data_IF_830704069319
#
_entry.id   IF_830704069319
#
_cell.length_a   1.000
_cell.length_b   1.000
_cell.length_c   1.000
_cell.angle_alpha   90.00
_cell.angle_beta   90.00
_cell.angle_gamma   90.00
#
_symmetry.space_group_name_H-M   'P 1'
#
loop_
_entity.id
_entity.type
_entity.pdbx_description
1 polymer ?
#
# COMPACT_ATOMS: atom_id res chain seq x y z
N UNK A 1 15.74 -6.68 -5.54
CA UNK A 1 14.28 -6.52 -6.06
C UNK A 1 13.67 -4.94 -4.90
N UNK A 2 12.72 -4.17 -5.91
CA UNK A 2 12.51 -3.18 -4.94
C UNK A 2 13.21 -1.81 -4.16
N UNK A 3 13.41 -1.73 -5.47
CA UNK A 3 14.61 0.26 -5.09
C UNK A 3 13.99 0.84 -4.18
N UNK A 4 14.42 1.11 -3.12
CA UNK A 4 13.27 2.59 -2.49
C UNK A 4 14.53 3.75 -2.98
N UNK A 5 13.73 4.73 -3.61
CA UNK A 5 14.51 5.92 -3.53
C UNK A 5 14.75 6.70 -2.23
N UNK A 6 15.88 7.24 -1.36
CA UNK A 6 15.51 7.68 0.24
C UNK A 6 17.05 7.57 0.73
N UNK A 7 17.24 7.55 1.77
CA UNK A 7 16.24 7.73 2.93
C UNK A 7 16.30 9.73 2.78
N UNK A 8 14.77 10.21 2.65
CA UNK A 8 15.03 11.32 2.54
C UNK A 8 14.53 11.60 4.36
N UNK A 9 15.17 12.53 4.82
CA UNK A 9 15.51 13.30 6.36
C UNK A 9 14.22 14.06 6.21
N UNK A 10 13.18 14.25 7.25
CA UNK A 10 12.68 15.09 7.84
C UNK A 10 13.14 15.81 8.92
N UNK A 11 13.46 16.57 8.83
CA UNK A 11 13.69 17.84 10.15
C UNK A 11 12.49 18.19 10.97
N UNK A 12 12.61 17.72 12.34
CA UNK A 12 12.08 17.94 13.45
C UNK A 12 11.04 16.50 13.86
N UNK A 13 10.98 15.11 12.87
CA UNK A 13 10.21 14.00 13.18
C UNK A 13 11.11 13.41 14.22
N UNK A 14 10.27 12.99 15.40
CA UNK A 14 10.78 12.28 16.62
C UNK A 14 9.97 10.98 16.79
N UNK A 15 10.37 9.88 17.43
CA UNK A 15 9.41 8.84 17.59
C UNK A 15 8.57 9.23 18.19
N UNK A 16 7.47 8.14 17.81
CA UNK A 16 5.94 8.69 18.31
C UNK A 16 5.54 10.08 17.73
N UNK A 17 5.51 10.45 16.83
CA UNK A 17 5.00 11.24 15.46
C UNK A 17 4.77 10.40 14.55
N UNK A 18 4.34 11.45 13.26
CA UNK A 18 3.90 10.38 12.19
C UNK A 18 3.85 11.68 10.97
N UNK A 19 4.79 10.93 10.23
CA UNK A 19 4.21 11.02 8.56
C UNK A 19 3.45 11.51 7.86
N UNK A 20 2.60 12.78 7.25
CA UNK A 20 1.39 12.29 6.45
C UNK A 20 1.99 12.51 4.66
N UNK A 21 2.06 11.67 3.90
CA UNK A 21 2.39 11.90 2.66
C UNK A 21 1.38 11.39 1.65
N UNK A 22 0.98 12.86 0.48
CA UNK A 22 0.32 12.68 0.05
C UNK A 22 1.07 12.79 -1.28
N UNK A 23 0.33 11.34 -2.14
CA UNK A 23 1.00 11.29 -3.74
C UNK A 23 0.12 12.48 -4.44
N UNK A 24 1.06 13.39 -4.87
CA UNK A 24 0.42 14.30 -5.74
C UNK A 24 0.69 13.72 -6.97
N UNK A 25 1.56 13.48 -7.35
CA UNK A 25 1.37 12.78 -9.33
C UNK A 25 2.71 11.76 -9.29
N UNK A 26 2.10 10.73 -9.93
CA UNK A 26 2.85 9.52 -10.76
C UNK A 26 3.30 9.74 -11.87
N UNK A 27 4.34 10.01 -12.83
CA UNK A 27 4.88 10.30 -13.58
C UNK A 27 5.40 9.00 -14.32
N UNK A 28 4.78 7.44 -15.35
CA UNK A 28 5.83 6.32 -15.32
C UNK A 28 6.20 7.56 -17.13
N UNK A 29 7.28 6.33 -16.98
CA UNK A 29 7.87 5.68 -18.06
C UNK A 29 7.07 5.12 -19.19
N UNK A 30 7.68 5.18 -20.32
CA UNK A 30 6.78 5.01 -21.76
C UNK A 30 6.61 3.31 -22.12
N UNK A 31 7.18 2.79 -20.62
CA UNK A 31 7.55 1.33 -20.81
C UNK A 31 7.76 0.67 -19.44
N UNK A 32 7.00 -0.67 -18.75
CA UNK A 32 7.19 -1.34 -17.63
C UNK A 32 8.01 -3.05 -18.51
N UNK A 33 7.44 -3.77 -17.48
CA UNK A 33 7.42 -5.21 -17.62
C UNK A 33 6.62 -6.31 -16.60
N UNK A 34 6.25 -7.21 -17.37
CA UNK A 34 5.39 -8.01 -16.20
C UNK A 34 6.33 -9.30 -16.50
N UNK A 35 6.15 -10.21 -15.18
CA UNK A 35 6.89 -11.23 -15.37
C UNK A 35 6.05 -12.51 -14.60
N UNK A 36 6.34 -13.58 -15.41
CA UNK A 36 6.48 -15.57 -14.42
C UNK A 36 7.46 -15.36 -13.96
N UNK A 37 7.27 -15.77 -12.89
CA UNK A 37 8.51 -16.69 -12.55
C UNK A 37 8.29 -18.05 -12.08
N UNK A 38 8.89 -19.05 -12.15
CA UNK A 38 8.82 -20.21 -12.44
C UNK A 38 8.73 -20.49 -10.06
N UNK A 39 8.04 -21.33 -10.16
CA UNK A 39 7.57 -22.01 -8.68
C UNK A 39 6.99 -20.94 -7.69
N UNK A 40 6.45 -19.65 -7.79
CA UNK A 40 5.90 -18.41 -7.20
C UNK A 40 4.95 -18.55 -7.35
N UNK A 41 4.24 -17.11 -6.71
CA UNK A 41 2.78 -16.66 -7.00
C UNK A 41 2.00 -17.82 -7.02
N UNK A 42 0.58 -17.44 -6.85
CA UNK A 42 -0.38 -17.89 -6.54
C UNK A 42 -1.00 -19.50 -7.49
N UNK A 43 -0.68 -19.33 -8.51
CA UNK A 43 -0.67 -20.02 -9.43
C UNK A 43 0.96 -21.21 -10.16
N UNK A 44 1.60 -20.92 -8.84
CA UNK A 44 3.15 -21.22 -8.66
C UNK A 44 3.06 -23.18 -9.17
N UNK A 45 2.23 -23.90 -9.07
CA UNK A 45 2.08 -25.02 -9.81
C UNK A 45 1.74 -25.62 -10.74
N UNK A 46 1.94 -24.07 -11.49
CA UNK A 46 1.58 -23.60 -13.25
C UNK A 46 2.41 -23.05 -13.98
N UNK A 47 3.20 -22.70 -12.81
CA UNK A 47 4.19 -21.20 -13.68
C UNK A 47 5.63 -21.81 -13.52
N UNK A 48 6.22 -22.85 -14.58
CA UNK A 48 6.66 -23.40 -14.57
C UNK A 48 8.42 -23.27 -15.48
N UNK A 49 7.78 -21.48 -15.72
CA UNK A 49 9.23 -20.87 -16.32
C UNK A 49 9.25 -19.14 -16.26
N UNK A 50 10.76 -18.99 -16.41
CA UNK A 50 10.70 -17.98 -16.02
C UNK A 50 10.54 -17.06 -17.54
N UNK A 51 9.26 -16.37 -17.31
CA UNK A 51 9.17 -15.19 -18.49
C UNK A 51 8.94 -13.61 -18.21
N UNK A 52 9.13 -13.02 -19.07
CA UNK A 52 9.10 -11.50 -19.12
C UNK A 52 8.79 -11.18 -20.36
N UNK A 53 7.80 -10.40 -20.11
CA UNK A 53 7.12 -8.97 -21.49
C UNK A 53 7.30 -7.77 -21.16
N UNK A 54 8.02 -6.96 -22.12
CA UNK A 54 8.29 -5.79 -21.79
C UNK A 54 7.00 -5.50 -22.79
N UNK A 55 6.03 -4.47 -22.23
CA UNK A 55 4.91 -3.80 -22.36
C UNK A 55 5.25 -2.24 -22.83
N UNK A 56 5.03 -1.47 -23.87
CA UNK A 56 4.98 -0.44 -24.47
C UNK A 56 3.80 0.69 -23.12
N UNK A 57 4.03 1.81 -22.73
CA UNK A 57 2.83 2.71 -22.22
C UNK A 57 2.97 3.94 -22.83
N UNK A 58 1.84 4.12 -23.75
CA UNK A 58 1.70 5.28 -24.89
C UNK A 58 0.54 5.91 -24.38
N UNK A 59 0.41 7.36 -23.97
CA UNK A 59 -0.76 8.14 -23.41
C UNK A 59 -1.38 7.30 -22.37
N UNK A 60 -1.31 7.07 -21.66
CA UNK A 60 -1.51 6.14 -20.24
C UNK A 60 -2.12 4.66 -20.36
N UNK A 61 -2.03 4.46 -21.56
CA UNK A 61 -2.35 3.00 -22.36
C UNK A 61 -1.18 1.68 -22.54
N UNK A 62 -1.63 0.83 -21.78
CA UNK A 62 -0.65 -0.33 -21.64
C UNK A 62 -0.93 -1.29 -22.91
N UNK A 63 -0.05 -1.15 -24.08
CA UNK A 63 -0.10 -2.44 -25.05
C UNK A 63 0.57 -3.63 -24.50
N UNK A 64 -0.24 -4.37 -24.43
CA UNK A 64 0.00 -5.90 -23.83
C UNK A 64 0.54 -6.61 -25.24
N UNK A 65 -0.61 -6.43 -26.01
CA UNK A 65 -0.79 -6.94 -27.23
C UNK A 65 -1.10 -6.42 -28.51
N UNK A 66 -1.46 -6.53 -29.59
CA UNK A 66 -2.08 -6.05 -30.92
C UNK A 66 -3.82 -6.21 -30.34
N UNK A 67 -3.59 -7.10 -29.73
CA UNK A 67 -5.46 -7.15 -29.50
C UNK A 67 -5.77 -6.73 -28.02
N UNK A 68 -5.20 -6.56 -27.25
CA UNK A 68 -5.25 -6.22 -26.02
C UNK A 68 -4.11 -5.25 -25.39
N UNK A 69 -5.02 -3.90 -24.81
CA UNK A 69 -4.68 -2.83 -24.22
C UNK A 69 -5.90 -2.12 -23.38
N UNK A 70 -4.94 -1.91 -22.18
CA UNK A 70 -6.01 -1.19 -21.21
C UNK A 70 -5.02 0.29 -20.51
N UNK A 71 -6.21 0.75 -19.33
CA UNK A 71 -5.09 2.08 -19.12
C UNK A 71 -4.73 1.46 -18.01
N UNK A 72 -3.91 2.11 -17.94
CA UNK A 72 -2.81 2.27 -16.68
C UNK A 72 -3.22 2.65 -15.22
N UNK A 73 -2.76 2.18 -14.57
CA UNK A 73 -3.53 2.29 -12.69
C UNK A 73 -2.40 2.56 -12.16
N UNK A 74 -1.53 3.65 -12.36
CA UNK A 74 -0.18 3.90 -11.64
C UNK A 74 -0.27 3.86 -9.62
N UNK A 75 0.51 3.21 -9.41
CA UNK A 75 0.87 3.00 -8.20
C UNK A 75 2.31 2.84 -7.35
N UNK A 76 2.25 3.14 -6.10
CA UNK A 76 3.41 3.09 -5.78
C UNK A 76 3.43 1.73 -4.34
N UNK A 77 4.62 0.52 -4.97
CA UNK A 77 4.37 -0.79 -3.91
C UNK A 77 5.13 -0.35 -2.94
N UNK A 78 6.26 0.15 -2.90
CA UNK A 78 7.09 0.33 -1.14
C UNK A 78 6.98 2.17 -1.01
N UNK A 79 6.71 2.37 0.33
CA UNK A 79 6.29 3.34 0.86
C UNK A 79 6.77 2.99 2.71
N UNK A 80 7.57 3.72 3.23
CA UNK A 80 7.57 3.38 4.49
C UNK A 80 8.84 4.14 4.75
N UNK A 81 8.65 4.43 6.67
CA UNK A 81 9.75 5.25 7.38
C UNK A 81 10.74 3.84 7.56
N UNK A 82 12.01 4.36 8.06
CA UNK A 82 12.54 3.46 8.90
C UNK A 82 12.30 2.86 10.13
N UNK A 83 12.65 1.38 10.64
CA UNK A 83 11.68 1.02 11.95
C UNK A 83 12.85 1.55 12.67
N UNK A 84 12.10 0.96 14.02
CA UNK A 84 13.12 1.34 15.15
C UNK A 84 14.05 -0.25 15.38
N UNK A 85 15.11 0.04 15.52
CA UNK A 85 16.20 -1.43 15.66
C UNK A 85 16.85 -1.76 14.14
N UNK A 86 17.05 -3.29 13.89
CA UNK A 86 17.86 -3.47 12.80
C UNK A 86 16.81 -2.79 11.64
N UNK A 87 17.50 -2.61 10.21
CA UNK A 87 16.98 -2.44 9.36
C UNK A 87 16.13 -3.35 8.63
N UNK A 88 15.09 -3.55 7.79
CA UNK A 88 14.15 -4.03 7.30
C UNK A 88 14.08 -4.46 5.57
N UNK A 89 14.76 -5.04 5.27
CA UNK A 89 14.64 -5.10 3.34
C UNK A 89 13.47 -4.62 2.50
N UNK A 90 13.45 -4.07 1.78
CA UNK A 90 12.57 -2.88 1.72
C UNK A 90 11.72 -3.81 0.58
N UNK A 91 11.83 -4.90 0.14
CA UNK A 91 10.77 -6.21 -0.19
C UNK A 91 9.76 -6.30 0.73
N UNK A 92 9.54 -6.06 2.30
CA UNK A 92 9.09 -6.75 2.91
C UNK A 92 7.86 -5.35 3.52
N UNK A 93 6.66 -5.78 4.20
CA UNK A 93 5.81 -4.94 4.41
C UNK A 93 6.09 -4.86 5.82
N UNK A 94 5.35 -4.05 6.91
CA UNK A 94 5.38 -3.81 8.27
C UNK A 94 4.83 -2.66 8.81
N UNK A 95 4.81 -2.50 10.24
CA UNK A 95 4.42 -0.98 11.23
C UNK A 95 5.03 0.12 10.10
N UNK A 96 6.36 -0.06 9.83
CA UNK A 96 6.84 0.80 8.82
C UNK A 96 6.98 1.40 7.48
N UNK A 97 6.01 0.23 7.12
CA UNK A 97 5.12 0.45 5.66
C UNK A 97 5.67 -0.51 5.09
N UNK A 98 7.11 0.31 4.10
CA UNK A 98 7.70 -1.28 3.10
C UNK A 98 6.99 -1.28 1.66
N UNK A 99 7.35 -2.91 1.59
CA UNK A 99 6.59 -3.55 0.16
C UNK A 99 4.60 -4.03 1.08
N UNK A 100 4.06 -2.78 0.89
CA UNK A 100 2.40 -3.30 1.04
C UNK A 100 1.97 -3.78 -0.05
N UNK A 101 2.09 -3.51 -1.30
CA UNK A 101 1.50 -3.57 -2.50
C UNK A 101 -0.10 -3.11 -2.33
N UNK A 102 -0.19 -2.14 -1.82
CA UNK A 102 -1.67 -1.76 -2.08
C UNK A 102 -1.70 -0.73 -3.29
N UNK A 103 -2.48 -0.80 -3.86
CA UNK A 103 -3.50 0.09 -4.72
C UNK A 103 -4.29 1.69 -4.71
N UNK A 104 -4.07 1.28 -3.28
CA UNK A 104 -4.71 2.78 -2.52
C UNK A 104 -3.77 3.85 -2.12
N UNK A 105 -2.24 3.33 -2.70
CA UNK A 105 -1.40 4.19 -2.78
C UNK A 105 -0.80 4.34 -3.74
N UNK A 106 -1.78 5.55 -4.68
CA UNK A 106 -1.86 6.19 -5.98
C UNK A 106 -1.97 7.46 -5.77
N UNK A 107 -1.94 8.95 -7.03
CA UNK A 107 -2.21 9.99 -6.86
C UNK A 107 -3.86 10.46 -6.44
N UNK A 108 -3.12 11.25 -5.38
CA UNK A 108 -4.22 11.94 -4.10
C UNK A 108 -4.36 11.10 -3.19
N UNK A 109 -4.00 10.07 -2.94
CA UNK A 109 -3.83 9.38 -1.79
C UNK A 109 -2.92 10.38 -0.45
N UNK A 110 -3.21 10.27 0.57
CA UNK A 110 -2.65 10.68 1.83
C UNK A 110 -2.03 9.40 2.69
N UNK A 111 -0.84 9.16 3.06
CA UNK A 111 -0.34 7.95 3.47
C UNK A 111 -0.04 8.48 4.90
N UNK A 112 -0.53 8.00 6.33
CA UNK A 112 -0.33 8.28 7.44
C UNK A 112 1.20 7.00 7.81
N UNK A 113 2.45 7.75 7.88
CA UNK A 113 3.57 6.81 8.23
C UNK A 113 3.48 7.23 9.57
N UNK A 114 3.94 5.81 10.82
CA UNK A 114 4.62 6.12 11.88
C UNK A 114 5.91 6.65 11.78
N UNK A 115 6.72 7.55 13.16
CA UNK A 115 8.15 7.59 13.17
C UNK A 115 8.28 7.16 14.09
N UNK A 116 9.63 5.98 14.10
CA UNK A 116 10.30 5.21 14.94
C UNK A 116 11.74 5.32 15.17
N UNK A 117 12.27 6.44 13.94
CA UNK A 117 13.86 7.09 14.45
C UNK A 117 13.60 8.61 14.50
N UNK A 118 14.55 9.30 14.66
CA UNK A 118 14.81 10.60 14.39
C UNK A 118 14.69 10.69 12.63
N UNK A 119 14.31 12.20 12.25
CA UNK A 119 13.82 12.03 10.85
C UNK A 119 13.30 11.76 10.07
N UNK A 120 12.57 9.90 10.78
CA UNK A 120 11.69 9.38 10.18
C UNK A 120 12.34 8.22 8.92
N UNK A 121 13.21 8.92 8.03
CA UNK A 121 13.74 8.02 6.80
C UNK A 121 13.03 7.71 5.92
N UNK A 122 12.27 8.42 5.55
CA UNK A 122 11.27 7.90 4.10
C UNK A 122 12.04 7.83 2.89
N UNK A 123 11.61 6.24 2.51
CA UNK A 123 12.04 5.84 0.92
C UNK A 123 10.13 5.67 0.56
N UNK A 124 10.41 5.59 -0.72
CA UNK A 124 9.43 5.54 -2.19
C UNK A 124 10.25 4.98 -2.96
N UNK A 125 9.54 3.80 -3.46
CA UNK A 125 9.93 2.85 -4.53
C UNK A 125 9.27 2.06 -5.12
N UNK A 126 9.78 0.73 -6.43
CA UNK A 126 8.84 -0.21 -6.53
C UNK A 126 7.23 0.34 -7.10
N UNK A 127 7.31 1.14 -8.33
CA UNK A 127 5.89 2.08 -9.04
C UNK A 127 5.83 0.62 -9.95
N UNK A 128 4.23 0.45 -9.76
CA UNK A 128 3.49 -0.53 -10.72
C UNK A 128 2.88 0.75 -11.57
N UNK A 129 2.55 0.28 -12.99
CA UNK A 129 2.40 1.27 -14.22
C UNK A 129 0.97 0.55 -13.80
N UNK A 130 0.49 -0.64 -13.25
CA UNK A 130 -0.77 -1.26 -13.43
C UNK A 130 -0.67 -2.62 -11.74
N UNK A 131 -1.57 -2.34 -11.10
CA UNK A 131 -1.31 -4.10 -10.73
C UNK A 131 -3.05 -4.25 -10.18
N UNK A 132 -2.85 -5.57 -10.16
CA UNK A 132 -4.29 -6.32 -9.62
C UNK A 132 -4.11 -6.26 -7.91
N UNK A 133 -5.40 -6.38 -7.60
CA UNK A 133 -5.38 -7.21 -5.59
C UNK A 133 -4.79 -8.13 -5.98
N UNK A 134 -3.96 -8.78 -5.02
CA UNK A 134 -3.01 -10.25 -4.98
C UNK A 134 -2.39 -10.21 -5.50
N UNK A 135 -1.98 -9.59 -6.61
CA UNK A 135 -0.17 -9.53 -6.96
C UNK A 135 -0.11 -11.18 -7.79
N UNK A 136 -1.22 -11.67 -8.24
CA UNK A 136 -1.20 -13.09 -7.97
C UNK A 136 0.68 -13.87 -8.91
N UNK A 137 1.59 -13.07 -9.30
CA UNK A 137 2.40 -13.85 -10.17
C UNK A 137 3.49 -13.32 -9.63
N UNK A 138 3.14 -12.26 -8.32
CA UNK A 138 4.53 -11.77 -7.61
C UNK A 138 5.82 -10.75 -8.36
N UNK A 139 4.59 -10.09 -8.98
CA UNK A 139 5.10 -9.01 -10.00
C UNK A 139 3.99 -8.58 -10.80
N UNK A 140 3.92 -7.03 -9.83
CA UNK A 140 2.83 -6.04 -10.82
C UNK A 140 3.55 -5.70 -12.07
N UNK A 141 2.91 -4.89 -12.72
CA UNK A 141 3.24 -4.01 -14.32
C UNK A 141 4.32 -2.77 -13.63
N UNK A 142 5.92 -3.87 -13.56
CA UNK A 142 6.78 -2.79 -13.07
C UNK A 142 7.32 -1.51 -13.93
N UNK A 143 7.53 -0.22 -13.62
CA UNK A 143 7.25 0.56 -14.46
C UNK A 143 8.54 1.48 -13.05
N UNK A 144 9.77 2.29 -14.33
CA UNK A 144 10.16 3.53 -13.70
C UNK A 144 9.18 4.62 -14.03
N UNK A 145 9.50 5.35 -12.31
CA UNK A 145 8.69 6.48 -12.60
C UNK A 145 9.22 7.48 -11.64
N UNK A 146 8.58 8.83 -12.12
CA UNK A 146 8.89 10.00 -11.01
C UNK A 146 7.43 10.24 -10.47
N UNK A 147 7.79 10.12 -8.94
CA UNK A 147 6.56 10.32 -7.55
C UNK A 147 6.86 11.09 -7.18
N UNK A 148 5.69 12.91 -7.44
CA UNK A 148 5.56 13.91 -6.65
C UNK A 148 5.08 13.78 -5.54
N UNK A 149 5.50 13.87 -3.95
CA UNK A 149 5.27 13.71 -2.97
C UNK A 149 5.02 15.31 -1.95
N UNK A 150 3.88 15.43 -1.08
CA UNK A 150 4.09 16.53 -0.29
C UNK A 150 4.32 15.64 1.23
N UNK A 151 5.38 16.01 2.26
CA UNK A 151 5.49 15.60 3.24
C UNK A 151 4.99 16.38 4.06
N UNK A 152 4.34 16.31 5.20
CA UNK A 152 4.26 16.98 6.55
C UNK A 152 3.91 15.85 7.83
N UNK A 153 4.59 17.19 8.66
CA UNK A 153 4.90 16.22 10.03
C UNK A 153 3.92 16.51 11.12
N UNK A 154 3.08 15.32 11.36
CA UNK A 154 2.28 15.64 12.74
C UNK A 154 2.62 15.00 14.02
N UNK A 155 3.08 16.40 14.74
CA UNK A 155 3.60 16.34 15.69
C UNK A 155 2.67 15.68 17.13
N UNK A 156 3.16 14.56 17.65
CA UNK A 156 2.71 13.72 18.65
C UNK A 156 1.11 12.74 18.25
N UNK A 157 0.99 12.52 16.80
CA UNK A 157 0.17 12.18 16.28
C UNK A 157 0.96 10.77 16.72
N UNK A 158 0.61 9.82 17.41
CA UNK A 158 1.06 7.85 17.15
C UNK A 158 0.54 7.34 17.05
N UNK A 159 0.66 6.46 15.60
CA UNK A 159 0.38 5.30 15.19
C UNK A 159 1.62 4.55 15.26
N UNK A 160 0.80 3.19 15.05
CA UNK A 160 1.93 1.98 15.44
C UNK A 160 1.73 1.13 13.93
N UNK A 161 0.97 1.47 12.61
CA UNK A 161 1.14 0.79 11.26
C UNK A 161 1.10 2.22 10.72
N UNK A 162 0.56 2.15 9.00
CA UNK A 162 0.31 2.69 8.01
C UNK A 162 -1.31 2.34 7.86
N UNK A 163 -2.14 3.99 7.87
CA UNK A 163 -3.28 3.81 7.41
C UNK A 163 -3.50 5.60 6.06
N UNK A 164 -4.36 5.23 5.35
CA UNK A 164 -4.56 6.10 4.18
C UNK A 164 -5.44 6.37 4.29
N UNK A 165 -5.49 7.51 3.43
CA UNK A 165 -7.02 8.61 2.90
C UNK A 165 -6.43 8.50 2.04
N UNK A 166 -8.28 8.27 1.13
CA UNK A 166 -8.05 7.80 -0.31
C UNK A 166 -8.97 9.43 -1.24
N UNK A 167 -8.39 9.39 -2.24
CA UNK A 167 -8.46 10.84 -2.61
C UNK A 167 -10.40 10.56 -3.41
N UNK A 168 -11.36 9.29 -3.32
CA UNK A 168 -12.23 8.94 -3.11
C UNK A 168 -13.42 9.12 -1.65
N UNK A 169 -12.54 9.41 -1.06
CA UNK A 169 -13.12 9.59 0.63
C UNK A 169 -13.00 9.30 1.50
N UNK A 170 -12.19 7.66 1.51
CA UNK A 170 -11.82 6.47 2.14
C UNK A 170 -10.78 6.76 3.23
N UNK A 171 -11.57 5.85 4.34
CA UNK A 171 -10.18 5.32 5.16
C UNK A 171 -9.89 3.57 4.91
N UNK A 172 -8.13 3.48 4.84
CA UNK A 172 -7.75 2.14 4.50
C UNK A 172 -6.51 1.81 5.64
N UNK A 173 -7.11 0.98 6.40
CA UNK A 173 -6.12 0.56 7.11
C UNK A 173 -5.23 -0.68 6.57
N UNK A 174 -4.31 -1.09 7.12
CA UNK A 174 -3.35 -2.25 6.58
C UNK A 174 -2.78 -3.29 7.31
N UNK A 175 -3.17 -4.40 7.04
CA UNK A 175 -2.57 -5.19 8.02
C UNK A 175 -1.15 -6.50 6.80
N UNK A 176 -0.45 -7.06 7.50
CA UNK A 176 0.30 -8.15 6.73
C UNK A 176 1.01 -9.35 7.62
N UNK A 177 1.32 -10.61 7.31
CA UNK A 177 1.40 -11.71 8.35
C UNK A 177 1.45 -12.56 6.93
N UNK A 178 2.61 -13.33 7.24
CA UNK A 178 2.62 -14.99 6.84
C UNK A 178 1.51 -16.15 6.37
N UNK A 179 0.61 -15.61 7.23
CA UNK A 179 -0.52 -16.00 7.86
C UNK A 179 -2.01 -15.09 6.91
N UNK A 180 -2.34 -15.44 5.94
CA UNK A 180 -3.78 -14.63 5.38
C UNK A 180 -4.74 -13.89 6.60
N UNK A 181 -5.03 -15.24 7.58
CA UNK A 181 -6.30 -14.93 8.13
C UNK A 181 -5.40 -13.96 9.38
N UNK A 182 -4.53 -14.03 9.59
CA UNK A 182 -3.81 -13.00 10.84
C UNK A 182 -3.60 -11.62 10.07
N UNK A 183 -2.99 -11.69 8.74
CA UNK A 183 -2.65 -10.21 7.85
C UNK A 183 -4.13 -9.86 8.11
N UNK A 184 -5.17 -10.36 7.55
CA UNK A 184 -6.60 -9.59 7.80
C UNK A 184 -7.31 -9.44 8.86
N UNK A 185 -6.74 -10.16 10.18
CA UNK A 185 -6.92 -9.83 11.67
C UNK A 185 -6.32 -8.37 12.01
N UNK A 186 -5.24 -8.70 11.23
CA UNK A 186 -4.60 -6.81 11.94
C UNK A 186 -5.36 -5.94 10.90
N UNK A 187 -5.70 -5.75 9.94
CA UNK A 187 -6.43 -4.79 8.84
C UNK A 187 -7.48 -4.67 9.91
N UNK A 188 -8.39 -5.43 10.34
CA UNK A 188 -9.59 -5.32 10.81
C UNK A 188 -9.67 -4.70 12.46
N UNK A 189 -7.84 -5.29 13.24
CA UNK A 189 -7.84 -4.35 14.75
C UNK A 189 -7.39 -2.81 14.06
N UNK A 190 -7.01 -2.65 12.98
CA UNK A 190 -6.60 -1.29 12.71
C UNK A 190 -7.66 -0.55 12.59
N UNK A 191 -8.95 -0.66 11.70
CA UNK A 191 -9.73 -0.48 11.25
C UNK A 191 -10.56 0.18 12.54
N UNK A 192 -11.27 -1.05 13.42
CA UNK A 192 -11.69 -0.63 14.86
C UNK A 192 -11.15 0.07 15.35
N UNK A 193 -9.81 0.28 15.82
CA UNK A 193 -9.50 1.16 16.70
C UNK A 193 -9.16 2.87 15.74
N UNK A 194 -9.17 2.63 14.65
CA UNK A 194 -9.15 3.59 13.62
C UNK A 194 -10.76 4.20 14.15
N UNK A 195 -11.87 3.75 14.05
CA UNK A 195 -13.04 4.05 14.23
C UNK A 195 -13.47 4.41 15.84
N UNK A 196 -12.83 3.29 16.48
CA UNK A 196 -12.97 4.41 18.24
C UNK A 196 -12.38 5.49 18.62
N UNK A 197 -11.25 5.58 17.57
CA UNK A 197 -10.40 7.32 18.25
C UNK A 197 -11.12 8.05 17.56
N UNK A 198 -11.46 7.99 16.10
CA UNK A 198 -12.06 9.44 14.92
C UNK A 198 -13.28 9.52 15.11
N UNK A 199 -14.15 8.61 15.48
CA UNK A 199 -15.51 8.81 15.43
C UNK A 199 -16.44 8.11 16.88
N UNK A 200 -15.79 8.59 18.34
CA UNK A 200 -15.97 8.20 19.25
C UNK A 200 -17.02 7.32 19.81
N UNK A 201 -16.25 5.69 19.50
CA UNK A 201 -16.99 4.83 19.35
C UNK A 201 -16.83 3.67 20.62
N UNK A 202 -17.47 3.04 21.28
CA UNK A 202 -17.15 2.00 21.72
C UNK A 202 -16.59 0.41 21.05
N UNK A 203 -15.55 -0.17 21.53
CA UNK A 203 -15.04 -1.17 20.33
C UNK A 203 -16.63 -2.02 20.18
N UNK A 204 -17.65 -2.36 20.47
CA UNK A 204 -18.50 -3.03 20.28
C UNK A 204 -19.17 -2.04 18.81
N UNK A 205 -19.36 -1.24 19.38
CA UNK A 205 -19.93 -0.13 17.84
C UNK A 205 -19.23 -0.02 17.14
N UNK A 206 -17.85 -0.02 17.13
CA UNK A 206 -17.31 0.18 16.05
C UNK A 206 -16.92 -1.11 15.09
N UNK A 207 -16.79 -2.20 16.04
CA UNK A 207 -16.88 -3.81 15.64
C UNK A 207 -18.03 -3.76 14.93
N UNK A 208 -19.05 -3.18 14.99
CA UNK A 208 -20.63 -3.77 14.04
C UNK A 208 -20.83 -3.21 13.22
N UNK A 209 -19.81 -1.67 13.44
CA UNK A 209 -20.06 -0.60 11.99
C UNK A 209 -19.20 -1.14 11.19
N UNK A 210 -18.00 -1.78 11.47
CA UNK A 210 -16.85 -1.99 10.80
C UNK A 210 -17.54 -3.72 9.79
N UNK A 211 -18.35 -4.46 10.01
CA UNK A 211 -18.63 -5.54 9.65
C UNK A 211 -20.16 -5.23 8.64
N UNK A 212 -20.58 -3.71 8.58
CA UNK A 212 -22.06 -3.42 8.20
C UNK A 212 -21.31 -2.35 7.22
N UNK A 213 -20.41 -1.92 7.19
CA UNK A 213 -19.97 -1.07 6.46
C UNK A 213 -18.85 -0.98 5.86
N UNK A 214 -17.61 -1.27 6.02
CA UNK A 214 -16.18 -1.89 5.81
C UNK A 214 -16.18 -2.94 4.78
N UNK A 215 -14.71 -2.51 4.09
CA UNK A 215 -14.66 -4.04 3.18
C UNK A 215 -13.42 -3.98 3.19
N UNK A 216 -12.81 -5.59 3.44
CA UNK A 216 -11.85 -6.33 3.62
C UNK A 216 -11.64 -7.07 2.63
N UNK A 217 -10.12 -6.49 1.88
CA UNK A 217 -9.56 -7.19 1.04
C UNK A 217 -7.99 -7.48 0.74
N UNK A 218 -7.75 -8.35 -0.29
CA UNK A 218 -6.37 -8.68 0.01
C UNK A 218 -5.62 -7.72 -0.56
N UNK A 219 -4.30 -7.34 -0.52
CA UNK A 219 -3.06 -6.06 -1.40
C UNK A 219 -2.73 -7.29 -2.61
N UNK A 220 -1.22 -7.92 -1.93
CA UNK A 220 -0.74 -9.11 -2.59
C UNK A 220 -0.34 -10.70 -1.29
N UNK A 221 -0.43 -11.52 -2.51
CA UNK A 221 -0.80 -12.52 -2.16
C UNK A 221 0.25 -13.20 -2.84
N UNK A 222 1.62 -13.12 -2.35
CA UNK A 222 2.70 -13.77 -3.01
C UNK A 222 2.88 -15.33 -3.29
N UNK A 223 2.17 -15.92 -2.37
CA UNK A 223 2.74 -17.27 -2.13
C UNK A 223 2.28 -18.34 -2.44
N UNK A 224 3.07 -19.47 -3.13
CA UNK A 224 4.54 -20.00 -2.10
C UNK A 224 4.96 -18.83 -2.76
N UNK A 225 6.12 -18.03 -1.38
CA UNK A 225 6.94 -17.16 -1.89
C UNK A 225 7.60 -16.67 -0.76
N UNK A 226 8.59 -15.58 -0.81
CA UNK A 226 9.19 -15.22 0.26
C UNK A 226 8.35 -13.97 0.75
N UNK A 227 7.68 -13.22 0.60
CA UNK A 227 7.02 -12.33 0.79
C UNK A 227 5.52 -12.90 1.62
N UNK A 228 5.43 -12.17 3.12
CA UNK A 228 4.03 -12.22 3.67
C UNK A 228 2.84 -11.60 2.74
N UNK A 229 1.57 -11.77 3.13
CA UNK A 229 0.19 -11.62 2.62
C UNK A 229 0.17 -10.40 3.49
N UNK A 230 -0.35 -9.30 2.60
CA UNK A 230 -0.31 -7.99 2.54
C UNK A 230 -2.56 -7.89 2.58
N UNK A 231 -3.14 -6.91 3.50
CA UNK A 231 -4.51 -6.87 3.31
C UNK A 231 -4.46 -5.07 3.31
N UNK A 232 -6.13 -4.98 3.25
CA UNK A 232 -6.84 -3.72 4.06
C UNK A 232 -7.96 -3.63 4.07
N UNK A 233 -8.30 -2.88 4.85
CA UNK A 233 -9.97 -2.97 5.22
C UNK A 233 -10.28 -1.18 5.06
N UNK A 234 -10.97 -1.29 4.19
CA UNK A 234 -11.72 0.35 3.82
C UNK A 234 -13.17 0.63 4.20
N UNK A 235 -13.18 1.97 4.90
CA UNK A 235 -14.46 2.56 5.16
C UNK A 235 -14.37 4.15 4.33
N UNK A 236 -15.81 4.69 3.97
CA UNK A 236 -16.13 5.97 3.76
C UNK A 236 -15.44 6.70 5.10
N UNK A 237 -14.85 7.81 4.52
CA UNK A 237 -14.23 8.85 5.97
C UNK A 237 -16.03 9.45 6.07
N UNK A 238 -16.79 10.08 5.62
CA UNK A 238 -17.91 10.56 5.68
C UNK A 238 -18.40 9.68 6.90
N UNK A 239 -18.67 10.24 7.62
CA UNK A 239 -20.52 9.14 8.42
C UNK A 239 -21.24 9.94 7.54
N UNK A 240 -21.78 8.39 6.88
CA UNK A 240 -22.87 8.45 5.64
C UNK A 240 -23.73 9.77 5.80
N UNK A 241 -24.01 10.95 5.58
CA UNK A 241 -25.39 12.04 5.82
C UNK A 241 -26.63 11.23 5.42
N UNK A 242 -26.98 10.44 6.35
CA UNK A 242 -28.11 9.66 6.45
C UNK A 242 -28.27 11.13 8.01
N UNK A 243 -28.52 11.78 8.29
CA UNK A 243 -29.48 12.92 8.82
C UNK A 243 -30.79 12.50 8.37
N UNK A 244 -31.00 11.61 8.63
CA UNK A 244 -32.52 11.93 8.07
C UNK A 244 -33.63 12.40 9.45
N UNK A 245 -33.82 13.56 9.11
CA UNK A 245 -35.38 14.43 10.02
C UNK A 245 -35.24 14.95 10.86
#
# INVERSE_FOLDING_TARGET
MNPATGPVFVNGAEPGDSLLVEIQKVVLADVGFLAVKAGVGLLAHRADKYVTKIIPIQNGIAHFSDRIQFPVRPMVGVIGTAPSGEGISTGYPGPHGGNMDNNEVKEGAKIHLPVFVPGALLGIGDVHASMGDGEISMVGFEACAEVTVKIDLLKGETITRPWIETADGRWVTTGDNLDPEQAMRIACEEMVHLLMKRWDLSFEEAYMLATAYADLAICQVCQPGEFPVTTRMSIPEEKTRFVVG
#
